data_IF_194873968138
#
_entry.id   IF_194873968138
#
_cell.length_a   1.000
_cell.length_b   1.000
_cell.length_c   1.000
_cell.angle_alpha   90.00
_cell.angle_beta   90.00
_cell.angle_gamma   90.00
#
_symmetry.space_group_name_H-M   'P 1'
#
loop_
_entity.id
_entity.type
_entity.pdbx_description
1 polymer ?
#
# COMPACT_ATOMS: atom_id res chain seq x y z
N UNK A 1 3.98 -27.82 63.47
CA UNK A 1 4.97 -26.90 64.59
C UNK A 1 6.38 -26.64 63.89
N UNK A 2 6.63 -25.80 63.51
CA UNK A 2 7.97 -25.12 63.21
C UNK A 2 7.71 -23.33 62.16
N UNK A 3 7.95 -22.64 63.48
CA UNK A 3 8.24 -21.49 63.35
C UNK A 3 8.57 -20.87 64.54
N UNK A 4 10.12 -21.07 64.76
CA UNK A 4 9.94 -19.84 66.19
C UNK A 4 11.50 -19.36 65.98
N UNK A 5 12.04 -19.75 64.84
CA UNK A 5 13.37 -19.30 64.68
C UNK A 5 13.84 -18.75 63.62
N UNK A 6 13.00 -17.22 63.06
CA UNK A 6 13.28 -16.54 61.81
C UNK A 6 14.40 -15.61 63.07
N UNK A 7 15.85 -15.06 62.30
CA UNK A 7 16.65 -14.50 62.69
C UNK A 7 16.27 -12.65 62.79
N UNK A 8 15.09 -12.89 62.42
CA UNK A 8 14.52 -10.96 62.72
C UNK A 8 13.05 -11.34 62.52
N UNK A 9 12.68 -10.83 64.03
CA UNK A 9 11.19 -11.00 64.50
C UNK A 9 10.59 -10.00 63.55
N UNK A 10 10.81 -8.99 63.52
CA UNK A 10 10.24 -7.24 62.94
C UNK A 10 9.80 -7.76 61.22
N UNK A 11 10.57 -8.32 60.51
CA UNK A 11 10.29 -8.69 59.36
C UNK A 11 9.59 -9.68 59.38
N UNK A 12 9.60 -10.78 59.94
CA UNK A 12 8.95 -12.11 60.27
C UNK A 12 6.93 -11.58 60.42
N UNK A 13 7.08 -10.32 61.53
CA UNK A 13 5.68 -9.51 61.48
C UNK A 13 5.09 -9.10 60.44
N UNK A 14 5.88 -8.24 59.89
CA UNK A 14 5.61 -7.42 58.20
C UNK A 14 5.44 -8.68 57.55
N UNK A 15 5.58 -10.15 57.47
CA UNK A 15 5.85 -10.79 56.15
C UNK A 15 4.27 -11.64 56.65
N UNK A 16 3.92 -11.69 58.23
CA UNK A 16 3.03 -12.05 58.64
C UNK A 16 1.32 -12.95 58.11
N UNK A 17 1.12 -11.46 57.01
CA UNK A 17 -0.19 -11.15 56.36
C UNK A 17 0.32 -12.01 55.00
N UNK A 18 1.05 -12.27 54.94
CA UNK A 18 1.38 -12.77 53.18
C UNK A 18 2.58 -14.41 53.37
N UNK A 19 2.60 -14.69 54.60
CA UNK A 19 3.50 -16.24 54.69
C UNK A 19 1.77 -16.64 55.65
N UNK A 20 1.49 -17.61 54.65
CA UNK A 20 0.12 -18.37 55.11
C UNK A 20 0.91 -20.30 55.04
N UNK A 21 -0.41 -20.80 55.77
CA UNK A 21 0.28 -22.01 55.97
C UNK A 21 0.58 -22.72 55.28
N UNK A 22 1.05 -23.93 55.31
CA UNK A 22 1.50 -24.68 53.94
C UNK A 22 0.26 -25.35 53.39
N UNK A 23 -0.62 -26.00 54.08
CA UNK A 23 -2.14 -26.13 54.43
C UNK A 23 -3.05 -25.51 53.46
N UNK A 24 -3.37 -23.77 53.86
CA UNK A 24 -4.32 -23.52 53.25
C UNK A 24 -3.40 -22.57 51.92
N UNK A 25 -2.43 -22.79 51.65
CA UNK A 25 -1.36 -22.57 50.23
C UNK A 25 -1.67 -24.02 49.48
N UNK A 26 -1.65 -25.23 49.99
CA UNK A 26 -1.86 -26.71 49.13
C UNK A 26 -3.46 -26.78 48.83
N UNK A 27 -4.48 -25.64 49.63
CA UNK A 27 -6.15 -25.72 49.44
C UNK A 27 -6.14 -25.00 48.36
N UNK A 28 -5.68 -23.79 48.54
CA UNK A 28 -5.81 -22.51 47.26
C UNK A 28 -5.20 -23.36 45.99
N UNK A 29 -4.27 -23.59 45.92
CA UNK A 29 -3.38 -24.33 44.69
C UNK A 29 -4.47 -25.03 44.09
N UNK A 30 -5.07 -26.35 45.01
CA UNK A 30 -6.49 -27.25 44.91
C UNK A 30 -7.73 -26.52 44.38
N UNK A 31 -8.48 -25.50 44.95
CA UNK A 31 -9.26 -24.24 44.12
C UNK A 31 -8.90 -23.75 43.02
N UNK A 32 -7.50 -23.35 42.82
CA UNK A 32 -7.21 -22.54 41.45
C UNK A 32 -6.86 -23.35 40.38
N UNK A 33 -6.53 -24.74 40.90
CA UNK A 33 -6.35 -25.81 40.01
C UNK A 33 -7.35 -26.11 39.58
N UNK A 34 -8.91 -26.74 40.32
CA UNK A 34 -9.93 -26.99 39.65
C UNK A 34 -10.99 -26.12 39.01
N UNK A 35 -10.70 -24.73 39.39
CA UNK A 35 -11.33 -23.41 38.24
C UNK A 35 -10.48 -23.24 37.35
N UNK A 36 -9.06 -23.39 36.98
CA UNK A 36 -8.49 -23.33 35.62
C UNK A 36 -8.82 -24.69 35.39
N UNK A 37 -9.14 -25.57 35.58
CA UNK A 37 -9.43 -27.34 34.81
C UNK A 37 -10.86 -26.71 34.42
N UNK A 38 -11.90 -26.21 35.21
CA UNK A 38 -13.14 -26.13 34.53
C UNK A 38 -13.26 -24.68 33.33
N UNK A 39 -12.16 -24.21 33.12
CA UNK A 39 -12.51 -23.04 32.54
C UNK A 39 -11.65 -23.45 30.83
N UNK A 40 -10.54 -24.18 31.41
CA UNK A 40 -9.26 -24.36 30.12
C UNK A 40 -9.64 -25.82 29.88
N UNK A 41 -10.01 -26.65 30.58
CA UNK A 41 -10.37 -28.12 29.91
C UNK A 41 -11.72 -28.09 29.38
N UNK A 42 -11.81 -28.43 27.83
CA UNK A 42 -12.66 -29.22 27.26
C UNK A 42 -12.53 -30.40 27.26
N UNK A 43 -11.72 -31.04 26.89
CA UNK A 43 -10.86 -32.09 26.03
C UNK A 43 -10.50 -33.13 27.23
N UNK A 44 -10.58 -32.94 28.72
CA UNK A 44 -9.98 -34.32 30.03
C UNK A 44 -8.77 -34.16 30.20
N UNK A 45 -7.85 -33.76 29.29
CA UNK A 45 -6.76 -33.79 29.81
C UNK A 45 -5.74 -33.07 31.20
N UNK A 46 -5.39 -33.90 32.36
CA UNK A 46 -5.10 -32.61 33.58
C UNK A 46 -4.10 -31.65 33.31
N UNK A 47 -4.25 -30.47 33.37
CA UNK A 47 -3.77 -29.57 33.62
C UNK A 47 -2.50 -29.30 34.37
N UNK A 48 -1.49 -29.89 33.53
CA UNK A 48 0.11 -30.05 34.56
C UNK A 48 0.57 -28.76 34.74
N UNK A 49 1.28 -28.10 35.57
CA UNK A 49 2.39 -26.57 35.53
C UNK A 49 2.98 -26.37 34.36
N UNK A 50 3.14 -27.36 33.37
CA UNK A 50 3.89 -27.58 32.21
C UNK A 50 3.13 -27.06 30.77
N UNK A 51 1.78 -27.42 30.77
CA UNK A 51 0.92 -27.80 29.98
C UNK A 51 0.20 -26.02 30.16
N UNK A 52 0.17 -24.83 31.35
CA UNK A 52 -0.23 -23.99 30.99
C UNK A 52 0.56 -23.01 30.39
N UNK A 53 1.77 -22.93 30.01
CA UNK A 53 2.76 -22.36 28.93
C UNK A 53 2.51 -22.92 27.42
N UNK A 54 1.82 -23.56 27.23
CA UNK A 54 1.99 -24.06 25.82
C UNK A 54 0.36 -24.37 25.73
N UNK A 55 -0.10 -23.45 24.98
CA UNK A 55 -1.54 -23.48 24.62
C UNK A 55 -1.95 -24.27 23.02
N UNK A 56 -1.58 -25.95 23.34
CA UNK A 56 -1.47 -26.67 21.86
C UNK A 56 -3.04 -26.58 21.43
N UNK A 57 -3.83 -25.59 22.13
CA UNK A 57 -5.24 -25.80 21.41
C UNK A 57 -5.52 -24.69 20.81
N UNK A 58 -5.49 -25.07 18.80
CA UNK A 58 -5.98 -24.70 18.00
C UNK A 58 -7.04 -24.14 17.96
N UNK A 59 -8.09 -24.28 18.60
CA UNK A 59 -9.35 -23.88 18.49
C UNK A 59 -9.68 -23.65 19.94
N UNK A 60 -10.41 -22.51 20.37
CA UNK A 60 -11.16 -21.61 21.29
C UNK A 60 -12.40 -22.19 20.88
N UNK A 61 -13.10 -23.59 21.94
CA UNK A 61 -14.28 -24.07 22.04
C UNK A 61 -14.85 -22.61 22.73
N UNK A 62 -16.61 -22.60 22.19
CA UNK A 62 -17.36 -21.60 23.34
C UNK A 62 -17.51 -21.31 24.62
N UNK A 63 -17.40 -19.82 24.48
CA UNK A 63 -16.83 -19.53 26.00
C UNK A 63 -17.40 -19.89 26.85
N UNK A 64 -16.74 -19.93 28.42
CA UNK A 64 -17.53 -20.12 29.44
C UNK A 64 -18.44 -19.27 30.03
N UNK A 65 -19.75 -20.13 30.31
CA UNK A 65 -20.11 -18.94 31.34
C UNK A 65 -19.83 -18.07 32.14
N UNK A 66 -18.82 -18.53 32.62
CA UNK A 66 -18.57 -17.82 34.07
C UNK A 66 -17.78 -16.38 33.73
N UNK A 67 -17.58 -16.15 32.47
CA UNK A 67 -16.73 -14.86 32.10
C UNK A 67 -17.69 -14.01 31.40
N UNK A 68 -17.55 -12.99 32.42
CA UNK A 68 -18.51 -11.77 32.00
C UNK A 68 -17.63 -10.57 31.85
N UNK A 69 -18.18 -9.60 30.90
CA UNK A 69 -17.38 -8.12 30.64
C UNK A 69 -16.28 -8.19 30.19
N UNK A 70 -15.15 -7.42 30.43
CA UNK A 70 -14.02 -7.58 29.49
C UNK A 70 -12.95 -8.47 29.57
N UNK A 71 -13.24 -9.56 30.06
CA UNK A 71 -12.86 -10.75 29.92
C UNK A 71 -13.52 -11.94 28.83
N UNK A 72 -14.60 -11.62 28.44
CA UNK A 72 -15.76 -11.88 27.50
C UNK A 72 -15.29 -11.28 26.25
N UNK A 73 -14.93 -10.28 26.15
CA UNK A 73 -14.65 -9.25 24.99
C UNK A 73 -13.05 -9.72 24.80
N UNK A 74 -12.15 -10.10 25.62
CA UNK A 74 -10.86 -10.50 25.16
C UNK A 74 -10.59 -11.46 24.73
N UNK A 75 -11.89 -12.35 24.92
CA UNK A 75 -11.57 -13.92 24.54
C UNK A 75 -12.83 -13.96 23.26
N UNK A 76 -13.61 -12.86 23.06
CA UNK A 76 -14.08 -12.67 21.25
C UNK A 76 -13.35 -12.24 20.37
N UNK A 77 -12.35 -11.18 20.95
CA UNK A 77 -10.92 -10.78 20.22
C UNK A 77 -9.86 -11.90 19.92
N UNK A 78 -9.67 -12.39 20.63
CA UNK A 78 -8.66 -13.72 20.77
C UNK A 78 -9.34 -14.57 19.35
N UNK A 79 -10.47 -14.92 19.48
CA UNK A 79 -11.25 -16.18 18.68
C UNK A 79 -10.91 -15.55 17.34
N UNK A 80 -12.02 -13.97 17.31
CA UNK A 80 -11.38 -13.03 16.01
C UNK A 80 -10.34 -13.25 15.29
N UNK A 81 -9.44 -13.39 16.60
CA UNK A 81 -8.39 -13.03 15.93
C UNK A 81 -7.35 -14.45 14.89
N UNK A 82 -7.66 -15.21 16.06
CA UNK A 82 -7.71 -16.90 15.29
C UNK A 82 -8.51 -17.25 13.81
N UNK A 83 -9.34 -16.70 13.52
CA UNK A 83 -10.28 -17.35 12.76
C UNK A 83 -9.63 -16.10 11.44
N UNK A 84 -9.17 -15.04 12.20
CA UNK A 84 -8.60 -14.38 11.44
C UNK A 84 -7.16 -14.74 10.58
N UNK A 85 -6.26 -15.31 11.20
CA UNK A 85 -5.19 -15.70 11.31
C UNK A 85 -5.00 -16.96 10.16
N UNK A 86 -6.10 -17.74 10.51
CA UNK A 86 -6.68 -19.19 9.54
C UNK A 86 -6.56 -19.01 8.31
N UNK A 87 -7.52 -17.81 8.10
CA UNK A 87 -7.87 -17.06 7.01
C UNK A 87 -6.52 -16.73 5.72
N UNK A 88 -6.42 -16.01 6.76
CA UNK A 88 -4.84 -15.21 6.07
C UNK A 88 -3.98 -16.31 5.63
N UNK A 89 -3.32 -17.66 6.59
CA UNK A 89 -2.99 -18.53 6.19
C UNK A 89 -3.47 -19.19 4.94
N UNK A 90 -4.63 -19.29 4.82
CA UNK A 90 -5.49 -20.10 3.55
C UNK A 90 -5.21 -19.21 2.47
N UNK A 91 -5.39 -18.03 2.20
CA UNK A 91 -5.32 -17.19 1.34
C UNK A 91 -3.99 -17.13 0.69
N UNK A 92 -3.10 -17.04 1.80
CA UNK A 92 -1.50 -16.81 1.46
C UNK A 92 -0.84 -18.83 0.94
N UNK A 93 -1.66 -19.94 1.28
CA UNK A 93 -1.86 -20.87 0.46
C UNK A 93 -2.07 -21.06 -0.91
N UNK A 94 -3.27 -20.17 -1.07
CA UNK A 94 -3.82 -19.89 -2.18
C UNK A 94 -3.02 -19.09 -3.02
N UNK A 95 -2.34 -17.96 -2.80
CA UNK A 95 -1.78 -17.00 -3.52
C UNK A 95 -0.36 -17.75 -3.94
N UNK A 96 0.24 -18.81 -3.39
CA UNK A 96 1.42 -19.34 -3.55
C UNK A 96 1.04 -20.64 -4.38
N UNK A 97 0.22 -20.96 -4.47
CA UNK A 97 0.20 -22.04 -5.27
C UNK A 97 -0.19 -21.30 -6.63
N UNK A 98 -0.78 -19.82 -6.84
CA UNK A 98 -1.06 -18.95 -7.96
C UNK A 98 0.69 -18.77 -8.14
N UNK A 99 1.40 -18.30 -7.52
CA UNK A 99 2.77 -17.73 -7.75
C UNK A 99 3.88 -18.86 -7.76
N UNK A 100 3.64 -19.92 -7.84
CA UNK A 100 4.16 -21.42 -8.20
C UNK A 100 4.06 -21.67 -10.15
N UNK A 101 5.33 -21.13 -10.29
CA UNK A 101 5.29 -21.48 -11.97
C UNK A 101 4.86 -22.91 -12.26
N UNK A 102 4.12 -24.03 -12.61
CA UNK A 102 3.75 -24.88 -12.97
C UNK A 102 4.77 -25.28 -14.28
N UNK A 103 5.73 -25.60 -13.70
CA UNK A 103 7.15 -26.37 -13.99
C UNK A 103 6.31 -28.31 -14.25
N UNK A 104 6.05 -28.00 -15.66
CA UNK A 104 5.74 -29.69 -16.38
C UNK A 104 4.57 -30.08 -15.89
N UNK A 105 3.53 -29.94 -16.49
CA UNK A 105 2.57 -31.32 -17.47
C UNK A 105 2.33 -30.58 -18.50
N UNK A 106 3.11 -31.26 -19.92
CA UNK A 106 2.36 -31.33 -20.98
C UNK A 106 0.63 -31.34 -21.14
N UNK A 107 -0.27 -30.59 -21.71
CA UNK A 107 -1.09 -31.08 -21.85
C UNK A 107 -2.59 -30.31 -21.90
N UNK A 108 -2.96 -28.98 -21.57
CA UNK A 108 -4.33 -28.75 -21.53
C UNK A 108 -4.25 -27.23 -21.14
N UNK A 109 -2.80 -26.61 -21.27
CA UNK A 109 -3.06 -25.08 -21.38
C UNK A 109 -3.82 -24.03 -22.35
N UNK A 110 -4.78 -25.15 -23.39
CA UNK A 110 -5.36 -24.33 -24.37
C UNK A 110 -6.41 -23.36 -23.91
N UNK A 111 -7.34 -24.21 -22.61
CA UNK A 111 -8.44 -24.54 -22.78
C UNK A 111 -8.51 -23.15 -21.65
N UNK A 112 -7.82 -23.07 -20.69
CA UNK A 112 -8.29 -21.85 -19.38
C UNK A 112 -7.32 -20.33 -19.93
N UNK A 113 -6.74 -20.43 -20.63
CA UNK A 113 -6.08 -19.04 -21.65
C UNK A 113 -7.41 -18.60 -22.31
N UNK A 114 -7.99 -19.47 -23.35
CA UNK A 114 -9.03 -19.28 -24.40
C UNK A 114 -10.63 -19.08 -23.21
N UNK A 115 -10.56 -19.71 -22.34
CA UNK A 115 -11.80 -19.47 -21.36
C UNK A 115 -12.03 -18.06 -20.67
N UNK A 116 -11.16 -17.54 -20.06
CA UNK A 116 -10.25 -16.34 -19.70
C UNK A 116 -10.91 -15.09 -20.99
N UNK A 117 -10.03 -15.31 -22.43
CA UNK A 117 -10.64 -14.27 -23.46
C UNK A 117 -12.06 -14.44 -23.66
N UNK A 118 -12.77 -15.93 -23.86
CA UNK A 118 -13.95 -15.91 -23.99
C UNK A 118 -15.10 -15.08 -22.95
N UNK A 119 -14.44 -15.42 -21.02
CA UNK A 119 -15.19 -14.87 -20.27
C UNK A 119 -15.00 -12.81 -20.80
N UNK A 120 -14.19 -12.38 -21.19
CA UNK A 120 -13.90 -10.94 -21.41
C UNK A 120 -14.46 -10.88 -22.65
N UNK A 121 -14.54 -11.20 -23.58
CA UNK A 121 -15.58 -11.30 -24.85
C UNK A 121 -17.28 -10.81 -23.99
N UNK A 122 -17.62 -11.86 -23.75
CA UNK A 122 -19.06 -12.07 -22.98
C UNK A 122 -19.07 -10.67 -21.97
N UNK A 123 -18.21 -10.18 -21.37
CA UNK A 123 -18.20 -9.24 -20.41
C UNK A 123 -18.49 -7.71 -21.01
N UNK A 124 -17.90 -7.75 -22.07
CA UNK A 124 -17.36 -6.61 -22.90
C UNK A 124 -19.20 -6.48 -23.91
N UNK A 125 -19.16 -7.68 -24.62
CA UNK A 125 -20.94 -7.48 -25.20
C UNK A 125 -21.70 -7.68 -23.83
N UNK A 126 -21.78 -7.90 -22.28
CA UNK A 126 -22.40 -7.41 -21.67
C UNK A 126 -22.56 -6.04 -21.15
N UNK A 127 -21.36 -5.51 -21.66
CA UNK A 127 -21.27 -3.70 -21.03
C UNK A 127 -21.92 -3.28 -22.00
N UNK A 128 -21.65 -3.69 -23.32
CA UNK A 128 -22.72 -3.08 -24.88
C UNK A 128 -23.87 -3.29 -24.60
N UNK A 129 -24.67 -4.44 -24.21
CA UNK A 129 -25.59 -4.37 -23.80
C UNK A 129 -26.52 -3.30 -22.87
N UNK A 130 -25.75 -3.63 -21.87
CA UNK A 130 -26.40 -2.46 -20.50
C UNK A 130 -26.25 -1.24 -21.39
N UNK A 131 -24.82 -0.58 -22.03
CA UNK A 131 -25.18 0.48 -22.74
C UNK A 131 -26.32 0.69 -23.94
N UNK A 132 -26.49 -0.24 -24.55
CA UNK A 132 -27.67 -0.20 -25.57
C UNK A 132 -29.10 -0.33 -24.89
N UNK A 133 -28.85 -1.03 -23.76
CA UNK A 133 -30.61 -0.74 -23.47
C UNK A 133 -30.70 0.53 -22.42
N UNK A 134 -30.02 1.15 -22.10
CA UNK A 134 -30.15 2.87 -21.49
C UNK A 134 -30.25 3.51 -22.44
N UNK A 135 -29.67 3.53 -23.80
CA UNK A 135 -30.05 3.89 -24.88
C UNK A 135 -31.20 3.88 -25.46
N UNK A 136 -31.55 2.54 -25.50
CA UNK A 136 -33.10 2.20 -26.32
C UNK A 136 -33.97 2.84 -24.78
N UNK A 137 -33.96 2.53 -23.40
CA UNK A 137 -34.56 3.37 -22.83
C UNK A 137 -34.98 4.84 -23.03
N UNK A 138 -33.79 5.35 -23.37
CA UNK A 138 -33.66 6.66 -23.26
C UNK A 138 -34.56 7.03 -24.93
N UNK A 139 -34.65 6.41 -25.91
CA UNK A 139 -35.05 6.65 -26.97
C UNK A 139 -36.86 6.54 -26.35
N UNK A 140 -37.43 4.69 -25.84
CA UNK A 140 -38.37 4.97 -25.65
C UNK A 140 -39.03 5.89 -24.65
N UNK A 141 -38.42 6.49 -23.75
CA UNK A 141 -38.17 7.60 -23.24
C UNK A 141 -38.64 8.90 -23.98
N UNK A 142 -38.02 9.02 -24.98
CA UNK A 142 -38.51 10.32 -25.93
C UNK A 142 -39.11 9.90 -26.78
N UNK A 143 -39.66 8.85 -27.28
CA UNK A 143 -40.99 8.26 -28.03
C UNK A 143 -42.34 8.36 -27.68
N UNK A 144 -42.29 8.05 -25.96
CA UNK A 144 -43.21 8.10 -25.30
C UNK A 144 -43.69 9.86 -25.05
N UNK A 145 -42.92 10.51 -25.05
CA UNK A 145 -42.73 12.13 -24.69
C UNK A 145 -43.26 12.94 -26.14
N UNK A 146 -43.17 11.89 -26.94
CA UNK A 146 -43.24 12.37 -28.38
C UNK A 146 -44.70 12.48 -28.79
N UNK A 147 -45.79 11.93 -27.72
CA UNK A 147 -46.94 11.84 -27.66
C UNK A 147 -47.70 13.29 -27.58
N UNK A 148 -46.92 14.00 -27.23
CA UNK A 148 -47.67 15.61 -26.69
C UNK A 148 -46.65 16.56 -27.24
N UNK A 149 -47.49 17.32 -28.78
CA UNK A 149 -46.62 17.68 -29.81
C UNK A 149 -46.29 19.41 -29.20
N UNK A 150 -44.77 19.36 -29.21
CA UNK A 150 -44.26 20.78 -28.76
C UNK A 150 -43.21 20.82 -28.95
N UNK A 151 -42.73 22.39 -30.08
CA UNK A 151 -42.21 22.31 -30.97
C UNK A 151 -41.02 23.41 -30.27
N UNK A 152 -40.40 22.70 -29.42
CA UNK A 152 -39.24 22.63 -28.52
C UNK A 152 -37.88 22.25 -28.86
N UNK A 153 -36.78 22.88 -28.95
CA UNK A 153 -35.82 21.98 -29.55
C UNK A 153 -35.64 20.70 -28.09
N UNK A 154 -35.06 19.37 -28.92
CA UNK A 154 -35.27 18.36 -27.85
C UNK A 154 -34.35 18.47 -26.70
N UNK A 155 -33.14 19.67 -26.56
CA UNK A 155 -32.16 19.91 -25.57
C UNK A 155 -33.22 20.45 -24.61
N UNK A 156 -34.01 21.19 -24.72
CA UNK A 156 -34.63 21.87 -23.64
C UNK A 156 -35.67 21.11 -22.55
N UNK A 157 -36.14 20.26 -23.49
CA UNK A 157 -37.22 19.03 -22.97
C UNK A 157 -36.16 18.43 -22.07
N UNK A 158 -35.19 17.81 -22.95
CA UNK A 158 -34.18 16.81 -21.95
C UNK A 158 -33.29 17.65 -20.36
N UNK A 159 -33.17 19.19 -20.46
CA UNK A 159 -32.82 20.28 -19.45
C UNK A 159 -34.36 20.11 -18.26
N UNK A 160 -35.22 20.06 -18.75
CA UNK A 160 -36.51 20.28 -17.90
C UNK A 160 -37.15 18.59 -16.95
N UNK A 161 -35.99 17.70 -17.79
CA UNK A 161 -36.94 16.21 -16.91
C UNK A 161 -35.21 15.62 -16.58
N UNK A 162 -34.73 16.31 -16.68
CA UNK A 162 -32.93 15.72 -16.01
C UNK A 162 -32.20 16.90 -15.25
N UNK A 163 -32.80 17.94 -15.40
CA UNK A 163 -32.07 19.27 -14.41
C UNK A 163 -30.76 19.92 -16.10
N UNK A 164 -30.42 20.89 -15.44
CA UNK A 164 -29.06 21.36 -16.09
C UNK A 164 -27.82 20.53 -15.73
N UNK A 165 -27.29 19.75 -16.99
CA UNK A 165 -26.43 18.59 -16.61
C UNK A 165 -25.40 19.94 -15.76
N UNK A 166 -24.79 19.30 -14.05
CA UNK A 166 -23.47 20.14 -14.18
C UNK A 166 -22.50 19.92 -15.29
N UNK A 167 -21.98 21.47 -15.96
CA UNK A 167 -21.35 21.32 -16.57
C UNK A 167 -19.66 20.92 -15.86
N UNK A 168 -19.36 19.73 -16.89
CA UNK A 168 -18.37 18.61 -16.66
C UNK A 168 -17.43 19.60 -16.41
N UNK A 169 -16.37 19.29 -15.42
CA UNK A 169 -15.32 20.20 -14.90
C UNK A 169 -14.80 20.33 -16.22
N UNK A 170 -14.75 21.15 -16.74
CA UNK A 170 -13.73 21.63 -17.80
C UNK A 170 -12.25 21.63 -17.38
N UNK A 171 -11.58 20.65 -17.80
CA UNK A 171 -10.27 20.13 -17.21
C UNK A 171 -9.31 21.00 -18.25
N UNK A 172 -9.73 22.58 -18.14
CA UNK A 172 -8.82 23.50 -18.06
C UNK A 172 -9.35 23.85 -16.52
N UNK A 173 -8.38 24.18 -15.92
CA UNK A 173 -8.98 24.44 -14.26
C UNK A 173 -8.38 25.89 -14.54
N UNK A 174 -10.12 26.50 -14.88
CA UNK A 174 -10.22 28.09 -14.17
C UNK A 174 -9.94 28.31 -13.12
N UNK A 175 -8.97 28.10 -12.36
CA UNK A 175 -8.34 28.97 -11.44
C UNK A 175 -8.75 30.16 -11.40
N UNK A 176 -9.71 30.60 -11.04
CA UNK A 176 -9.63 32.08 -10.62
C UNK A 176 -8.75 32.75 -10.10
N UNK A 177 -7.51 32.95 -11.19
CA UNK A 177 -6.12 32.88 -11.43
C UNK A 177 -6.30 34.52 -10.97
N UNK A 178 -6.25 34.29 -9.54
CA UNK A 178 -5.68 36.37 -9.12
C UNK A 178 -4.18 36.83 -9.88
N UNK A 179 -4.70 37.84 -10.16
CA UNK A 179 -3.55 38.82 -11.13
C UNK A 179 -2.09 37.94 -10.50
N UNK A 180 -2.05 38.03 -9.14
CA UNK A 180 -0.15 37.60 -8.57
C UNK A 180 -0.21 36.04 -8.70
N UNK A 181 -1.22 35.19 -8.86
CA UNK A 181 -0.92 33.70 -9.63
C UNK A 181 -0.58 33.78 -11.02
N UNK A 182 -0.78 34.82 -11.91
CA UNK A 182 -0.40 35.18 -13.33
C UNK A 182 0.64 35.53 -12.95
N UNK A 183 1.30 36.35 -12.64
CA UNK A 183 2.82 37.04 -12.64
C UNK A 183 3.60 36.35 -11.90
N UNK A 184 3.38 35.28 -10.99
CA UNK A 184 3.76 33.88 -10.27
C UNK A 184 4.40 33.02 -11.87
N UNK A 185 3.04 32.64 -12.03
CA UNK A 185 3.28 31.56 -13.73
C UNK A 185 4.42 32.47 -14.37
N UNK A 186 4.33 33.45 -14.92
CA UNK A 186 5.01 34.57 -15.96
C UNK A 186 6.08 34.67 -15.38
N UNK A 187 6.52 34.52 -14.23
CA UNK A 187 8.02 34.63 -13.66
C UNK A 187 8.66 33.68 -14.20
N UNK A 188 7.94 32.32 -13.56
CA UNK A 188 8.05 30.98 -13.72
C UNK A 188 8.51 30.40 -14.85
N UNK A 189 7.69 30.97 -16.01
CA UNK A 189 7.65 30.71 -17.48
C UNK A 189 9.33 31.76 -18.37
N UNK A 190 9.44 32.75 -17.36
CA UNK A 190 10.32 33.61 -18.12
C UNK A 190 11.92 33.05 -17.30
N UNK A 191 11.75 32.15 -15.80
CA UNK A 191 13.09 31.94 -15.46
C UNK A 191 13.01 30.22 -16.37
N UNK A 192 12.16 29.33 -16.34
CA UNK A 192 12.24 27.96 -17.42
C UNK A 192 12.72 28.61 -18.77
N UNK A 193 12.35 29.16 -19.44
CA UNK A 193 12.83 29.98 -20.61
C UNK A 193 14.14 30.47 -20.84
N UNK A 194 14.71 31.65 -19.32
CA UNK A 194 16.29 31.73 -19.21
C UNK A 194 17.17 30.57 -18.75
N UNK A 195 16.60 29.71 -18.11
CA UNK A 195 17.10 28.90 -17.59
C UNK A 195 17.57 27.83 -18.86
N UNK A 196 17.01 27.23 -19.61
CA UNK A 196 16.64 26.50 -20.82
C UNK A 196 17.90 27.16 -22.16
N UNK A 197 17.40 28.51 -22.22
CA UNK A 197 18.79 29.26 -23.14
C UNK A 197 20.03 29.05 -22.22
N UNK A 198 20.25 29.20 -21.40
CA UNK A 198 21.59 29.13 -20.18
C UNK A 198 22.07 27.61 -20.52
N UNK A 199 21.16 26.66 -20.18
CA UNK A 199 21.36 25.42 -20.64
C UNK A 199 22.07 25.41 -21.90
N UNK A 200 21.33 26.00 -23.18
CA UNK A 200 21.53 25.78 -24.54
C UNK A 200 22.98 25.92 -24.76
N UNK A 201 23.13 27.40 -23.83
CA UNK A 201 24.82 28.30 -24.30
C UNK A 201 25.22 27.24 -23.71
N UNK A 202 25.30 26.86 -22.60
CA UNK A 202 26.66 26.09 -22.49
C UNK A 202 27.19 24.41 -22.65
N UNK A 203 25.88 23.57 -23.44
CA UNK A 203 25.82 22.91 -24.32
C UNK A 203 26.83 23.32 -26.00
N UNK A 204 25.96 24.56 -26.52
CA UNK A 204 26.90 25.04 -27.39
C UNK A 204 28.63 25.53 -27.24
N UNK A 205 28.65 26.07 -26.04
CA UNK A 205 30.25 26.30 -25.85
C UNK A 205 31.10 25.00 -25.21
N UNK A 206 30.33 23.84 -24.50
CA UNK A 206 30.98 22.75 -24.74
C UNK A 206 31.29 21.92 -25.94
N UNK A 207 30.10 22.10 -26.80
CA UNK A 207 30.30 21.21 -28.00
C UNK A 207 31.73 22.57 -29.07
N UNK A 208 31.75 23.85 -28.73
CA UNK A 208 32.43 24.56 -29.63
C UNK A 208 33.94 23.86 -29.04
N UNK A 209 33.98 23.90 -27.30
CA UNK A 209 35.36 23.50 -26.80
C UNK A 209 35.65 22.02 -27.54
N UNK A 210 34.98 21.44 -27.65
CA UNK A 210 35.54 19.94 -28.12
C UNK A 210 35.68 20.13 -29.84
N UNK A 211 35.10 21.03 -30.50
CA UNK A 211 35.39 21.52 -32.09
C UNK A 211 37.19 21.91 -31.80
N UNK A 212 37.41 22.65 -31.26
CA UNK A 212 38.70 22.97 -30.99
C UNK A 212 39.90 22.14 -30.95
N UNK A 213 39.46 20.85 -30.30
CA UNK A 213 40.65 20.12 -30.10
C UNK A 213 40.13 19.05 -31.24
N UNK A 214 40.20 19.17 -32.19
CA UNK A 214 40.32 18.07 -32.98
C UNK A 214 41.41 17.90 -34.17
N UNK A 215 42.49 18.55 -33.37
CA UNK A 215 43.70 18.01 -34.27
C UNK A 215 44.39 16.69 -33.67
N UNK A 216 43.71 16.21 -32.16
CA UNK A 216 43.93 14.99 -31.85
C UNK A 216 43.24 14.51 -31.15
N UNK A 217 42.16 13.73 -32.16
CA UNK A 217 41.32 12.80 -31.54
C UNK A 217 41.49 11.61 -31.30
N UNK A 218 41.50 10.98 -29.55
CA UNK A 218 42.40 9.39 -29.63
C UNK A 218 40.80 8.82 -30.02
N UNK A 219 41.33 7.90 -30.57
CA UNK A 219 40.27 6.56 -31.48
C UNK A 219 39.28 6.23 -30.01
N UNK A 220 39.29 6.42 -28.73
CA UNK A 220 38.47 6.24 -27.92
C UNK A 220 37.08 6.87 -27.85
N UNK A 221 37.51 8.22 -28.44
CA UNK A 221 36.35 9.02 -28.49
C UNK A 221 35.55 9.63 -29.93
N UNK A 222 35.88 9.01 -30.94
CA UNK A 222 35.47 8.48 -31.85
C UNK A 222 34.56 7.24 -31.68
N UNK A 223 35.18 6.08 -31.08
CA UNK A 223 34.02 5.37 -30.39
C UNK A 223 32.96 5.41 -29.46
N UNK A 224 32.71 6.37 -28.92
CA UNK A 224 32.39 6.97 -27.95
C UNK A 224 30.91 8.33 -28.64
N UNK A 225 31.39 8.91 -29.48
CA UNK A 225 30.74 9.75 -30.67
C UNK A 225 29.65 8.63 -31.54
N UNK A 226 30.32 7.66 -31.95
CA UNK A 226 30.03 6.65 -32.69
C UNK A 226 28.84 6.16 -32.19
N UNK A 227 29.12 5.47 -30.57
CA UNK A 227 27.92 4.86 -30.20
C UNK A 227 26.97 6.13 -29.65
N UNK A 228 26.84 7.26 -29.64
CA UNK A 228 26.44 8.43 -29.43
C UNK A 228 25.31 8.54 -30.53
N UNK A 229 25.70 8.89 -31.48
CA UNK A 229 25.54 8.40 -33.12
C UNK A 229 23.92 7.30 -32.85
N UNK A 230 24.39 6.33 -32.53
CA UNK A 230 23.79 5.02 -32.69
C UNK A 230 22.74 5.29 -31.75
N UNK A 231 23.14 5.80 -30.18
CA UNK A 231 21.77 6.05 -29.60
C UNK A 231 20.96 6.85 -29.81
N UNK A 232 21.00 7.95 -30.66
CA UNK A 232 20.25 9.05 -31.48
C UNK A 232 19.30 8.33 -32.12
N UNK A 233 20.27 7.98 -33.06
CA UNK A 233 19.45 6.97 -34.00
C UNK A 233 18.40 5.64 -33.78
N UNK A 234 19.01 5.45 -32.48
CA UNK A 234 18.07 4.18 -31.99
C UNK A 234 16.47 4.69 -31.30
N UNK A 235 16.94 6.24 -30.71
CA UNK A 235 15.70 6.83 -30.02
C UNK A 235 14.66 7.46 -31.58
N UNK A 236 15.56 8.08 -32.20
CA UNK A 236 14.85 8.18 -33.29
C UNK A 236 13.91 7.52 -33.79
N UNK A 237 14.30 6.40 -33.92
CA UNK A 237 13.59 4.73 -35.05
C UNK A 237 12.70 4.69 -34.06
N UNK A 238 13.11 4.50 -32.50
CA UNK A 238 12.13 4.30 -31.53
C UNK A 238 10.83 5.26 -31.74
N UNK A 239 11.10 6.47 -31.76
CA UNK A 239 10.12 7.59 -31.29
C UNK A 239 9.39 7.72 -33.01
N UNK A 240 9.88 7.02 -34.40
CA UNK A 240 9.26 6.67 -35.49
C UNK A 240 7.97 5.30 -35.23
N UNK A 241 8.62 4.40 -34.76
CA UNK A 241 7.84 3.72 -34.62
C UNK A 241 6.95 3.37 -33.58
N UNK A 242 7.19 4.62 -32.21
CA UNK A 242 5.95 5.73 -31.69
C UNK A 242 4.56 5.83 -32.28
N UNK A 243 5.23 6.69 -33.01
CA UNK A 243 4.39 7.90 -34.09
C UNK A 243 2.70 6.60 -34.90
N UNK A 244 4.12 5.70 -35.40
CA UNK A 244 3.28 4.89 -36.52
C UNK A 244 2.58 4.27 -35.48
N UNK A 245 3.26 3.56 -34.64
CA UNK A 245 1.73 2.63 -33.56
C UNK A 245 1.14 3.06 -33.64
N UNK A 246 1.12 5.00 -32.96
CA UNK A 246 -0.33 5.57 -32.63
C UNK A 246 -1.31 5.56 -33.90
N UNK A 247 -0.48 6.16 -34.61
CA UNK A 247 -1.50 6.39 -36.15
C UNK A 247 -2.24 5.05 -36.57
N UNK A 248 -1.76 3.78 -35.90
CA UNK A 248 -2.65 2.55 -36.40
C UNK A 248 -4.14 2.51 -35.50
N UNK A 249 -4.24 3.67 -34.58
CA UNK A 249 -5.00 3.43 -33.73
C UNK A 249 -6.50 4.16 -33.98
N UNK A 250 -6.24 4.68 -35.15
CA UNK A 250 -7.90 5.30 -35.76
C UNK A 250 -8.19 5.17 -37.24
N UNK A 251 -8.96 4.39 -37.60
CA UNK A 251 -9.47 3.87 -38.52
C UNK A 251 -10.89 5.09 -38.48
N UNK A 252 -10.76 6.51 -39.63
CA UNK A 252 -11.95 6.47 -40.14
C UNK A 252 -11.10 7.63 -41.33
N UNK A 253 -12.02 7.46 -42.51
CA UNK A 253 -11.54 7.13 -43.86
C UNK A 253 -11.60 8.57 -44.72
N UNK A 254 -10.33 8.34 -45.71
CA UNK A 254 -10.07 9.69 -46.42
C UNK A 254 -10.00 10.92 -46.65
N UNK A 255 -8.86 11.14 -47.45
CA UNK A 255 -9.01 11.83 -48.70
C UNK A 255 -7.31 12.00 -48.78
N UNK A 256 -7.43 11.62 -50.45
CA UNK A 256 -6.07 11.79 -51.14
C UNK A 256 -5.06 12.86 -50.82
N UNK A 257 -4.01 12.62 -51.40
CA UNK A 257 -3.32 12.73 -52.96
C UNK A 257 -1.54 12.77 -52.34
N UNK A 258 -0.53 12.83 -53.13
CA UNK A 258 -0.49 11.43 -54.33
C UNK A 258 0.89 10.99 -54.14
N UNK A 259 1.11 10.11 -54.31
CA UNK A 259 2.64 9.02 -55.51
C UNK A 259 4.11 9.66 -55.27
N UNK A 260 4.71 8.58 -54.33
CA UNK A 260 5.72 8.34 -55.26
C UNK A 260 5.97 7.11 -55.82
N UNK A 261 6.09 5.97 -56.42
CA UNK A 261 6.38 4.70 -56.63
C UNK A 261 7.70 4.30 -56.13
N UNK A 262 7.42 3.18 -55.63
CA UNK A 262 8.97 2.19 -55.14
C UNK A 262 8.28 0.91 -55.56
N UNK A 263 7.93 0.30 -56.01
CA UNK A 263 7.95 -1.29 -56.44
C UNK A 263 8.94 -1.72 -55.60
N UNK A 264 8.60 -2.15 -54.35
CA UNK A 264 9.40 -3.97 -54.08
C UNK A 264 8.98 -4.43 -53.72
N UNK A 265 8.84 -5.28 -55.01
CA UNK A 265 8.88 -7.12 -54.83
C UNK A 265 8.26 -7.37 -53.92
N UNK A 266 7.51 -8.75 -52.99
CA UNK A 266 8.02 -9.55 -51.93
C UNK A 266 8.98 -10.24 -52.68
N UNK A 267 10.21 -10.29 -52.02
CA UNK A 267 11.52 -11.28 -52.18
C UNK A 267 11.06 -11.83 -50.74
N UNK A 268 11.20 -12.84 -50.89
CA UNK A 268 11.37 -13.41 -49.49
C UNK A 268 12.65 -13.39 -48.57
N UNK A 269 12.71 -12.97 -47.39
CA UNK A 269 13.73 -12.63 -46.73
C UNK A 269 15.11 -13.37 -46.89
N UNK A 270 16.03 -13.40 -47.82
CA UNK A 270 17.43 -14.24 -48.13
C UNK A 270 17.90 -14.29 -46.85
N UNK A 271 17.67 -16.04 -46.35
CA UNK A 271 18.16 -16.37 -45.58
C UNK A 271 19.69 -16.69 -45.16
N UNK A 272 20.13 -16.86 -46.46
CA UNK A 272 21.48 -17.06 -46.88
C UNK A 272 22.16 -16.00 -46.08
N UNK A 273 21.85 -14.48 -45.99
CA UNK A 273 22.89 -13.43 -45.15
C UNK A 273 23.25 -13.34 -43.99
N UNK A 274 21.69 -14.02 -43.28
CA UNK A 274 21.40 -14.44 -42.18
C UNK A 274 22.20 -15.20 -41.43
N UNK A 275 22.26 -16.53 -41.78
CA UNK A 275 23.32 -17.68 -42.27
C UNK A 275 24.41 -17.78 -42.18
N UNK A 276 25.35 -16.88 -42.97
CA UNK A 276 26.58 -16.36 -43.01
C UNK A 276 26.88 -15.05 -41.71
N UNK A 277 26.14 -14.89 -41.04
CA UNK A 277 26.45 -13.56 -40.51
C UNK A 277 25.58 -14.55 -38.83
N UNK A 278 25.22 -15.63 -38.86
CA UNK A 278 25.65 -16.25 -37.65
C UNK A 278 26.95 -17.24 -37.52
N UNK A 279 27.26 -17.64 -38.47
CA UNK A 279 28.22 -18.77 -38.93
C UNK A 279 29.60 -17.97 -38.25
N UNK A 280 29.69 -16.65 -38.98
CA UNK A 280 30.45 -15.48 -38.85
C UNK A 280 30.42 -15.23 -37.02
N UNK A 281 29.52 -14.96 -36.44
CA UNK A 281 29.21 -14.74 -34.83
C UNK A 281 29.65 -16.04 -34.36
N UNK A 282 29.33 -17.45 -34.79
CA UNK A 282 29.86 -18.99 -34.00
C UNK A 282 31.17 -18.63 -33.90
N UNK A 283 32.12 -18.38 -34.73
CA UNK A 283 33.73 -18.23 -35.59
C UNK A 283 33.87 -17.69 -34.05
N UNK A 284 33.79 -16.30 -34.21
CA UNK A 284 34.32 -15.57 -33.51
C UNK A 284 34.26 -15.65 -31.73
N UNK A 285 33.11 -16.20 -31.68
CA UNK A 285 32.68 -16.60 -29.78
C UNK A 285 32.93 -17.71 -29.54
N UNK A 286 33.54 -19.12 -30.86
CA UNK A 286 34.50 -20.00 -30.40
C UNK A 286 35.97 -19.65 -30.43
N UNK A 287 36.12 -18.40 -31.24
CA UNK A 287 37.59 -17.75 -31.33
C UNK A 287 38.10 -17.20 -29.71
N UNK A 288 37.18 -16.32 -29.24
CA UNK A 288 37.25 -16.15 -27.67
C UNK A 288 37.19 -17.50 -26.75
N UNK A 289 35.91 -18.28 -26.67
CA UNK A 289 36.50 -19.25 -25.86
C UNK A 289 37.67 -20.02 -25.86
N UNK A 290 38.23 -20.20 -26.86
CA UNK A 290 39.33 -21.13 -27.19
C UNK A 290 40.54 -19.90 -26.34
N UNK A 291 40.50 -18.59 -27.11
CA UNK A 291 41.24 -17.63 -25.95
C UNK A 291 41.41 -17.31 -24.41
N UNK A 292 39.64 -17.72 -23.83
CA UNK A 292 39.61 -17.80 -22.26
C UNK A 292 40.57 -18.62 -21.52
N UNK A 293 40.20 -20.14 -22.68
CA UNK A 293 40.44 -21.54 -22.35
C UNK A 293 42.45 -21.49 -22.14
N UNK A 294 42.64 -20.76 -23.18
CA UNK A 294 44.37 -20.93 -23.32
C UNK A 294 44.69 -19.84 -22.24
N UNK A 295 43.99 -19.13 -21.99
CA UNK A 295 44.67 -18.13 -20.72
C UNK A 295 44.61 -18.85 -19.54
N UNK A 296 43.16 -19.58 -19.23
CA UNK A 296 43.32 -20.27 -17.56
C UNK A 296 44.29 -21.50 -18.13
N UNK A 297 44.55 -22.44 -18.86
CA UNK A 297 45.36 -23.41 -19.05
C UNK A 297 46.93 -23.00 -18.88
N UNK A 298 47.47 -21.58 -19.12
CA UNK A 298 48.59 -21.13 -18.64
C UNK A 298 48.61 -20.57 -17.40
N UNK A 299 47.80 -20.83 -16.48
CA UNK A 299 48.09 -20.45 -15.23
C UNK A 299 48.30 -21.52 -14.39
N UNK A 300 48.60 -22.71 -14.64
CA UNK A 300 48.56 -24.40 -14.00
C UNK A 300 49.43 -25.27 -13.88
N UNK A 301 50.59 -25.17 -14.55
CA UNK A 301 51.73 -25.47 -14.85
C UNK A 301 52.69 -24.64 -14.31
N UNK A 302 52.92 -24.24 -13.13
CA UNK A 302 54.58 -23.97 -13.01
C UNK A 302 54.50 -24.63 -11.08
N UNK A 303 55.65 -25.22 -10.83
CA UNK A 303 55.71 -25.48 -9.94
C UNK A 303 56.02 -25.16 -8.52
N UNK A 304 55.01 -25.16 -7.38
CA UNK A 304 55.40 -24.72 -6.52
C UNK A 304 56.28 -25.35 -5.67
N UNK A 305 57.80 -25.39 -5.71
CA UNK A 305 58.97 -25.32 -4.65
C UNK A 305 59.10 -24.11 -3.75
N UNK A 306 59.03 -24.34 -2.32
CA UNK A 306 58.75 -22.97 -1.29
C UNK A 306 60.81 -22.39 -1.10
N UNK A 307 60.68 -21.35 -1.79
CA UNK A 307 61.48 -20.76 -1.80
C UNK A 307 61.33 -19.22 -0.10
N UNK A 308 62.52 -19.59 0.30
CA UNK A 308 62.65 -18.67 1.71
C UNK A 308 62.58 -17.52 1.72
N UNK A 309 62.01 -16.21 2.34
CA UNK A 309 62.29 -14.98 2.48
C UNK A 309 63.74 -14.44 2.80
N UNK A 310 64.30 -13.65 2.26
CA UNK A 310 65.65 -13.30 2.53
C UNK A 310 65.43 -11.86 3.45
N UNK A 311 65.58 -11.76 3.83
CA UNK A 311 65.80 -10.39 5.07
C UNK A 311 67.30 -9.88 4.43
N UNK A 312 67.56 -8.73 5.12
CA UNK A 312 68.73 -7.83 5.06
C UNK A 312 69.39 -7.33 3.80
N UNK A 313 69.33 -6.15 3.99
CA UNK A 313 71.17 -5.42 3.88
C UNK A 313 71.56 -4.09 2.42
N UNK A 314 71.03 -2.88 3.18
CA UNK A 314 71.56 -2.21 1.56
C UNK A 314 72.67 -2.20 1.02
N UNK A 315 72.99 -1.75 -0.21
CA UNK A 315 74.18 -0.70 -0.47
C UNK A 315 74.30 -0.35 -1.77
N UNK A 316 73.36 0.74 -2.65
CA UNK A 316 74.29 1.46 -3.38
C UNK A 316 74.77 0.72 -4.96
N UNK A 317 74.52 2.09 -5.81
CA UNK A 317 74.77 2.30 -7.28
C UNK A 317 74.87 1.77 -8.06
N UNK A 318 74.69 1.85 -9.38
CA UNK A 318 74.57 2.86 -10.59
C UNK A 318 73.75 2.63 -11.59
N UNK A 319 73.41 3.51 -12.50
CA UNK A 319 72.31 4.00 -13.35
C UNK A 319 72.65 3.39 -14.52
N UNK A 320 71.68 2.09 -15.27
CA UNK A 320 71.31 2.36 -16.60
C UNK A 320 69.78 2.14 -17.30
N UNK A 321 69.09 2.94 -17.78
CA UNK A 321 68.27 2.65 -18.52
C UNK A 321 67.22 1.39 -18.73
N UNK A 322 65.78 1.64 -17.95
CA UNK A 322 65.08 0.80 -18.29
C UNK A 322 63.97 1.68 -18.24
N UNK A 323 62.92 1.80 -19.29
CA UNK A 323 61.41 2.23 -19.31
C UNK A 323 60.72 2.13 -18.30
N UNK A 324 60.05 3.16 -17.53
CA UNK A 324 59.25 3.30 -16.45
C UNK A 324 57.81 2.62 -17.39
N UNK A 325 57.71 1.23 -17.35
CA UNK A 325 56.73 0.72 -17.75
C UNK A 325 55.15 1.43 -16.54
N UNK A 326 54.42 2.31 -17.07
CA UNK A 326 53.64 2.68 -16.04
C UNK A 326 52.43 1.24 -16.04
N UNK A 327 52.75 0.86 -14.83
CA UNK A 327 52.15 -0.66 -14.16
C UNK A 327 50.60 -0.01 -14.29
N UNK A 328 49.94 -1.17 -15.10
CA UNK A 328 48.57 0.13 -15.79
C UNK A 328 47.87 -0.06 -15.01
N UNK A 329 47.47 1.08 -13.98
CA UNK A 329 46.47 1.59 -13.46
C UNK A 329 44.88 0.33 -13.58
N UNK A 330 44.72 0.31 -14.29
CA UNK A 330 44.05 -1.18 -14.67
C UNK A 330 44.73 -2.50 -13.91
N UNK A 331 45.53 -2.87 -13.45
CA UNK A 331 45.96 -3.63 -12.68
C UNK A 331 46.02 -3.33 -10.87
N UNK A 332 46.50 -2.30 -10.42
CA UNK A 332 46.34 -2.16 -9.45
C UNK A 332 44.67 -1.68 -8.99
N UNK A 333 43.68 -1.75 -9.56
CA UNK A 333 42.42 -1.42 -9.43
C UNK A 333 41.39 -2.88 -9.21
N UNK A 334 42.06 -3.84 -10.22
CA UNK A 334 41.76 -5.36 -10.53
C UNK A 334 41.52 -5.32 -9.08
N UNK A 335 42.05 -5.57 -7.48
CA UNK A 335 41.36 -6.72 -6.49
C UNK A 335 40.00 -5.20 -5.77
N UNK A 336 39.83 -4.43 -6.38
CA UNK A 336 38.65 -3.21 -5.84
C UNK A 336 37.47 -3.22 -6.69
N UNK A 337 37.74 -4.11 -7.72
CA UNK A 337 36.49 -3.98 -8.55
C UNK A 337 35.09 -4.87 -7.53
N UNK A 338 35.56 -6.20 -7.24
CA UNK A 338 34.08 -6.96 -6.85
C UNK A 338 34.21 -6.05 -5.69
N UNK A 339 34.44 -5.18 -4.51
CA UNK A 339 34.23 -4.85 -3.30
C UNK A 339 33.39 -3.36 -4.14
N UNK A 340 33.67 -2.69 -5.35
CA UNK A 340 32.68 -1.97 -5.77
C UNK A 340 31.46 -2.33 -6.52
N UNK A 341 31.73 -3.97 -7.16
CA UNK A 341 30.62 -4.18 -7.59
C UNK A 341 29.14 -4.63 -6.89
N UNK A 342 30.06 -4.74 -5.07
CA UNK A 342 28.88 -5.31 -4.00
C UNK A 342 28.44 -3.74 -3.61
N UNK A 343 29.32 -2.69 -3.39
CA UNK A 343 28.93 -1.70 -3.16
C UNK A 343 27.52 -1.34 -4.02
N UNK A 344 27.79 -1.39 -5.59
CA UNK A 344 26.59 -1.19 -6.54
C UNK A 344 25.61 -1.39 -6.40
N UNK A 345 25.34 -3.10 -6.31
CA UNK A 345 24.32 -3.76 -5.76
C UNK A 345 23.73 -3.53 -4.44
N UNK A 346 24.34 -3.29 -3.59
CA UNK A 346 23.47 -2.52 -2.33
C UNK A 346 22.96 -1.05 -2.46
N UNK A 347 23.77 -0.60 -3.32
CA UNK A 347 23.00 0.95 -3.41
C UNK A 347 22.20 0.62 -4.22
N UNK A 348 21.98 -0.05 -5.21
CA UNK A 348 20.71 -0.53 -6.16
C UNK A 348 19.55 -1.47 -5.62
N UNK A 349 19.86 -2.25 -4.44
CA UNK A 349 19.37 -2.50 -3.29
C UNK A 349 18.38 -1.31 -2.26
N UNK A 350 19.06 -0.72 -2.09
CA UNK A 350 19.15 0.17 -0.85
C UNK A 350 17.68 1.70 -1.87
N UNK A 351 17.95 1.36 -3.24
CA UNK A 351 17.27 2.34 -4.35
C UNK A 351 15.56 1.47 -4.35
N UNK A 352 15.78 0.69 -4.18
CA UNK A 352 14.90 -0.44 -4.48
C UNK A 352 13.79 -0.60 -3.05
N UNK A 353 14.58 -0.74 -2.08
CA UNK A 353 14.12 -0.40 -0.85
C UNK A 353 13.27 0.78 -0.32
N UNK A 354 14.03 1.86 -0.82
CA UNK A 354 13.83 3.32 -0.48
C UNK A 354 11.95 3.67 -0.96
N UNK A 355 12.42 2.90 -2.86
CA UNK A 355 11.04 3.66 -3.78
C UNK A 355 9.96 2.53 -3.32
N UNK A 356 10.11 1.47 -2.66
CA UNK A 356 9.09 0.22 -2.28
C UNK A 356 8.24 1.40 -1.30
N UNK A 357 9.03 1.48 -0.35
CA UNK A 357 8.82 2.39 1.02
C UNK A 357 7.82 3.15 1.07
N UNK A 358 8.33 4.26 0.01
CA UNK A 358 8.15 5.73 -0.31
C UNK A 358 6.54 4.98 -1.29
N UNK A 359 6.34 3.98 -1.71
CA UNK A 359 4.60 3.97 -2.49
C UNK A 359 4.12 3.15 -1.21
N UNK A 360 4.54 2.21 -0.49
CA UNK A 360 3.27 2.11 0.59
C UNK A 360 3.61 3.36 1.61
N UNK A 361 4.42 3.85 1.93
CA UNK A 361 3.67 4.92 2.41
C UNK A 361 2.49 6.04 1.79
N UNK A 362 2.78 6.57 0.47
CA UNK A 362 1.59 7.55 -0.31
C UNK A 362 0.82 6.24 -0.59
N UNK A 363 0.74 5.26 -0.31
CA UNK A 363 -0.47 4.12 -0.75
C UNK A 363 -1.24 4.50 1.69
N UNK A 364 -0.55 4.04 1.94
CA UNK A 364 -0.92 3.74 3.61
C UNK A 364 -1.63 5.80 3.78
N UNK A 365 -1.28 6.90 3.29
CA UNK A 365 -1.54 7.94 3.43
C UNK A 365 -2.69 8.15 2.71
N UNK A 366 -2.74 8.04 1.42
CA UNK A 366 -4.11 7.37 0.65
C UNK A 366 -5.36 6.79 1.27
N UNK A 367 -4.70 5.83 2.23
CA UNK A 367 -5.92 5.26 3.09
C UNK A 367 -6.11 5.46 4.09
N UNK A 368 -5.49 6.23 4.56
CA UNK A 368 -5.81 7.05 5.89
C UNK A 368 -6.18 8.18 5.77
N UNK A 369 -6.54 8.90 4.45
CA UNK A 369 -7.29 10.00 3.96
C UNK A 369 -8.81 9.85 3.57
N UNK A 370 -8.60 8.81 3.43
CA UNK A 370 -10.25 8.16 2.20
C UNK A 370 -10.83 8.07 3.51
N UNK A 371 -10.23 7.18 4.86
CA UNK A 371 -10.89 6.43 6.24
C UNK A 371 -11.41 8.14 6.73
N UNK A 372 -10.14 8.91 7.07
CA UNK A 372 -11.30 10.02 8.11
C UNK A 372 -12.18 10.76 6.84
N UNK A 373 -11.86 10.89 5.30
CA UNK A 373 -13.14 11.43 4.80
C UNK A 373 -14.23 10.35 5.07
N UNK A 374 -14.60 9.38 5.18
CA UNK A 374 -15.38 8.43 5.15
C UNK A 374 -15.52 8.39 6.34
N UNK A 375 -15.27 8.67 7.34
CA UNK A 375 -15.49 9.25 8.72
C UNK A 375 -16.20 10.36 9.12
N UNK A 376 -15.73 11.31 8.51
CA UNK A 376 -16.13 12.81 8.18
C UNK A 376 -17.76 12.51 7.53
N UNK A 377 -17.79 11.93 6.41
CA UNK A 377 -19.18 11.42 5.91
C UNK A 377 -20.36 10.90 6.80
N UNK A 378 -19.49 10.02 7.65
CA UNK A 378 -20.66 9.26 8.55
C UNK A 378 -20.97 10.01 9.69
N UNK A 379 -19.71 10.98 9.79
CA UNK A 379 -20.17 11.83 11.25
C UNK A 379 -20.87 12.59 10.85
N UNK A 380 -22.13 13.16 11.89
CA UNK A 380 -23.08 14.21 11.90
C UNK A 380 -22.38 15.12 13.03
N UNK A 381 -21.09 15.17 13.34
CA UNK A 381 -20.72 16.11 14.68
C UNK A 381 -19.88 16.89 13.35
N UNK A 382 -19.58 16.73 12.51
CA UNK A 382 -18.28 17.41 11.32
C UNK A 382 -18.89 17.21 10.09
N UNK A 383 -18.98 18.52 9.48
CA UNK A 383 -19.13 19.06 8.16
C UNK A 383 -18.63 17.97 7.17
N UNK A 384 -19.79 17.15 5.67
CA UNK A 384 -19.43 16.51 4.92
C UNK A 384 -18.11 16.55 4.14
N UNK A 385 -16.88 16.18 3.49
CA UNK A 385 -15.89 16.68 3.32
C UNK A 385 -14.57 17.34 3.91
N UNK A 386 -15.25 17.39 5.52
CA UNK A 386 -13.89 17.55 6.38
C UNK A 386 -12.70 16.95 6.31
N UNK A 387 -11.80 16.91 5.74
CA UNK A 387 -10.47 16.31 5.67
C UNK A 387 -9.02 16.51 6.60
N UNK A 388 -9.70 17.88 7.03
CA UNK A 388 -8.54 18.42 8.22
C UNK A 388 -8.77 18.11 9.74
N UNK A 389 -8.27 18.13 10.02
CA UNK A 389 -8.27 17.73 11.95
C UNK A 389 -8.48 19.32 12.64
N UNK A 390 -7.92 20.04 11.99
CA UNK A 390 -8.76 21.55 12.58
C UNK A 390 -10.15 21.43 12.38
N UNK A 391 -11.16 20.99 11.55
CA UNK A 391 -12.26 21.30 11.00
C UNK A 391 -12.72 19.71 12.20
N UNK A 392 -12.61 19.06 12.55
CA UNK A 392 -12.75 17.82 13.78
C UNK A 392 -12.13 18.49 15.10
N UNK A 393 -11.75 19.05 15.23
CA UNK A 393 -11.25 20.28 16.50
C UNK A 393 -12.45 21.05 17.03
N UNK A 394 -12.49 21.81 15.95
CA UNK A 394 -13.68 22.94 15.94
C UNK A 394 -15.01 22.28 16.34
N UNK A 395 -15.69 21.36 15.50
CA UNK A 395 -16.64 20.66 15.80
C UNK A 395 -16.67 19.45 16.83
N UNK A 396 -15.55 19.02 17.82
CA UNK A 396 -15.36 18.73 18.90
C UNK A 396 -15.73 19.68 20.11
N UNK A 397 -14.74 20.81 19.91
CA UNK A 397 -15.28 22.23 20.74
C UNK A 397 -16.63 22.65 20.97
N UNK A 398 -17.34 22.66 19.85
CA UNK A 398 -18.83 22.96 19.64
C UNK A 398 -19.93 22.19 20.20
N UNK A 399 -19.17 20.24 20.09
CA UNK A 399 -19.94 19.51 20.63
C UNK A 399 -19.97 19.70 22.26
N UNK A 400 -18.80 19.63 22.77
CA UNK A 400 -18.92 19.74 23.72
C UNK A 400 -19.25 20.69 24.26
N UNK A 401 -19.22 22.31 24.00
CA UNK A 401 -19.82 23.61 24.49
C UNK A 401 -21.52 23.00 24.65
N UNK A 402 -22.35 22.77 23.07
CA UNK A 402 -23.91 22.18 23.35
C UNK A 402 -24.04 21.46 24.00
N UNK A 403 -23.08 20.21 24.23
CA UNK A 403 -23.43 19.29 25.74
C UNK A 403 -23.28 19.78 26.99
N UNK A 404 -22.29 20.72 27.09
CA UNK A 404 -21.99 21.25 28.37
C UNK A 404 -23.39 22.42 29.02
N UNK A 405 -24.05 23.53 28.05
CA UNK A 405 -25.22 23.95 28.15
C UNK A 405 -26.21 23.20 28.33
N UNK A 406 -26.35 21.72 27.37
CA UNK A 406 -27.59 20.98 27.63
C UNK A 406 -27.71 20.78 29.12
N UNK A 407 -26.60 20.49 29.62
CA UNK A 407 -26.25 19.29 31.11
C UNK A 407 -26.77 20.46 32.17
N UNK A 408 -26.41 21.68 31.77
CA UNK A 408 -26.26 22.62 32.69
C UNK A 408 -28.27 23.09 32.70
N UNK A 409 -28.39 23.17 31.61
CA UNK A 409 -30.06 23.65 31.80
C UNK A 409 -30.87 22.59 32.71
N UNK A 410 -30.69 21.01 31.84
CA UNK A 410 -31.33 20.03 32.49
C UNK A 410 -30.63 20.13 34.31
N UNK A 411 -29.51 20.15 34.41
CA UNK A 411 -29.49 20.35 35.91
C UNK A 411 -30.16 21.72 36.93
N UNK A 412 -29.99 22.89 36.73
CA UNK A 412 -30.57 24.25 36.83
C UNK A 412 -32.24 23.27 36.65
N UNK A 413 -32.86 23.36 35.67
CA UNK A 413 -34.55 22.53 35.89
C UNK A 413 -34.36 21.64 36.91
N UNK A 414 -33.60 20.40 36.89
CA UNK A 414 -33.81 19.62 38.35
C UNK A 414 -33.50 20.23 39.43
N UNK A 415 -32.68 21.37 39.92
CA UNK A 415 -32.52 22.14 41.07
C UNK A 415 -34.10 22.36 41.47
N UNK A 416 -34.56 23.18 40.50
CA UNK A 416 -35.85 23.71 40.81
C UNK A 416 -36.99 23.08 41.06
N UNK A 417 -36.88 21.51 40.36
CA UNK A 417 -38.08 20.55 40.68
C UNK A 417 -37.83 19.55 41.73
N UNK A 418 -36.39 19.55 42.13
CA UNK A 418 -35.94 18.97 43.75
C UNK A 418 -36.78 20.67 44.60
N UNK A 419 -35.88 21.47 44.59
CA UNK A 419 -36.76 22.63 45.46
C UNK A 419 -38.06 22.88 45.42
N UNK A 420 -38.83 22.56 44.35
CA UNK A 420 -40.40 22.35 44.60
C UNK A 420 -40.91 20.91 45.18
N UNK A 421 -40.13 19.96 45.13
CA UNK A 421 -40.49 18.52 45.72
C UNK A 421 -40.53 18.75 47.31
N UNK A 422 -39.12 19.54 47.51
CA UNK A 422 -39.02 20.03 49.36
C UNK A 422 -40.22 21.04 49.87
N UNK A 423 -40.31 21.41 49.01
CA UNK A 423 -41.60 22.28 49.39
C UNK A 423 -43.03 21.51 49.63
N UNK A 424 -43.57 20.61 48.86
CA UNK A 424 -43.96 19.75 48.61
C UNK A 424 -44.08 18.80 50.04
N UNK A 425 -43.41 18.28 50.14
CA UNK A 425 -42.66 17.96 51.27
C UNK A 425 -42.89 18.23 52.92
N UNK A 426 -42.06 19.73 52.97
CA UNK A 426 -42.18 20.34 53.94
C UNK A 426 -43.61 20.63 54.70
N UNK A 427 -44.60 21.19 53.55
CA UNK A 427 -46.15 21.49 53.62
C UNK A 427 -46.70 20.11 54.13
N UNK A 428 -46.35 18.96 53.93
CA UNK A 428 -47.05 17.46 54.48
C UNK A 428 -46.57 17.42 55.33
N UNK A 429 -45.69 17.39 55.97
CA UNK A 429 -44.63 17.57 57.21
C UNK A 429 -45.65 18.23 57.84
N UNK A 430 -46.06 19.15 57.84
CA UNK A 430 -46.75 20.40 58.48
C UNK A 430 -48.07 20.17 58.29
N UNK A 431 -48.52 19.49 57.92
CA UNK A 431 -50.05 18.92 58.01
C UNK A 431 -50.21 18.50 59.27
N UNK A 432 -50.94 18.82 60.25
CA UNK A 432 -51.15 18.23 61.66
C UNK A 432 -51.79 16.57 61.19
N UNK A 433 -51.52 15.87 61.78
CA UNK A 433 -51.50 14.36 61.94
C UNK A 433 -53.15 13.99 62.65
N UNK A 434 -53.95 14.36 61.75
CA UNK A 434 -55.46 14.19 61.76
C UNK A 434 -55.33 12.50 61.64
N UNK A 435 -54.55 11.83 61.23
CA UNK A 435 -55.11 10.74 60.56
C UNK A 435 -55.03 9.26 61.43
N UNK A 436 -55.10 9.49 62.75
CA UNK A 436 -55.45 8.70 64.32
C UNK A 436 -57.24 8.49 63.85
N UNK A 437 -58.02 8.09 63.28
CA UNK A 437 -59.12 7.45 63.20
C UNK A 437 -59.96 7.41 61.93
N UNK A 438 -59.79 6.53 60.89
CA UNK A 438 -60.96 6.21 60.11
C UNK A 438 -60.36 4.67 59.53
N UNK A 439 -60.08 3.20 60.89
CA UNK A 439 -60.63 2.10 59.85
C UNK A 439 -61.83 1.96 59.41
N UNK A 440 -61.90 2.09 58.18
CA UNK A 440 -62.94 0.68 57.79
C UNK A 440 -62.52 0.47 56.29
N UNK A 441 -62.65 -0.79 55.78
CA UNK A 441 -62.05 -1.66 55.22
C UNK A 441 -63.04 -1.25 53.95
N UNK A 442 -62.81 -1.05 52.47
CA UNK A 442 -63.26 -0.86 51.47
C UNK A 442 -63.18 -2.31 50.57
N UNK A 443 -64.04 -2.65 50.11
CA UNK A 443 -64.83 -4.07 49.30
C UNK A 443 -63.98 -3.87 47.93
N UNK A 444 -63.82 -5.21 48.13
CA UNK A 444 -62.56 -5.40 46.38
C UNK A 444 -64.39 -5.64 45.42
N UNK A 445 -64.40 -4.60 44.58
CA UNK A 445 -65.18 -5.51 43.07
C UNK A 445 -64.02 -5.68 42.27
N UNK A 446 -64.02 -7.01 41.66
CA UNK A 446 -63.24 -7.29 40.40
C UNK A 446 -63.62 -6.92 39.21
N UNK A 447 -62.61 -6.26 38.53
CA UNK A 447 -63.55 -5.42 37.41
C UNK A 447 -63.10 -6.76 36.38
N UNK A 448 -64.15 -6.48 34.82
CA UNK A 448 -64.74 -7.55 34.40
C UNK A 448 -63.61 -7.06 33.13
N UNK A 449 -62.78 -8.12 32.17
CA UNK A 449 -62.71 -8.10 31.27
C UNK A 449 -63.10 -8.86 29.80
N UNK A 450 -63.69 -7.67 29.28
CA UNK A 450 -64.02 -7.76 27.95
C UNK A 450 -64.06 -6.43 27.05
N UNK A 451 -63.45 -6.34 25.78
CA UNK A 451 -63.39 -7.14 24.36
C UNK A 451 -62.88 -6.31 23.23
N UNK A 452 -61.94 -7.10 22.63
CA UNK A 452 -61.81 -6.18 21.01
C UNK A 452 -62.67 -4.91 20.60
N UNK A 453 -61.83 -4.60 19.30
CA UNK A 453 -60.96 -5.08 18.26
C UNK A 453 -59.93 -4.01 17.95
#
# INVERSE_FOLDING_TARGET
MANDNCPLPEVAEALRPYIKHRDEVADIRRNLQSHLQNQINRDGAPISTINVASPGATKLGSPPTSITGVRRAYWKALDAHLTAQTKYDALRTELDQLRRPVTATNGDLGVTRAGHDDYLALLREREKHRKLKVIDKALSNVTASNGSASAGSLDDMVRSQVGELPVPPNTQPSFSRGPEVEAKIMQLKKAVVSTKRRADEQTRQAAEHTVRDVDQVAPEAEVAGLQKALQELTTWMETQLTIIAESDTDTQPLSESPRRNGELNGSGVDVEPIEALYDTYLETRQRLVHSVNDSERSTSEENHEPAEWPEDGTAQRHPVSASSTTKSTAVTMLPFIPALATAKSEEQSLIGQTAYVRRQLSSAEGDTARLVQRLADESHLVQPGASRGEDWAKAGTEASRVTKDSVSGRLANGQLFAGSAKEVYDAIESLPSMADGVSSPCEFIPGNNARSD
#
